data_IF_921724744281
#
_entry.id   IF_921724744281
#
_cell.length_a   1.000
_cell.length_b   1.000
_cell.length_c   1.000
_cell.angle_alpha   90.00
_cell.angle_beta   90.00
_cell.angle_gamma   90.00
#
_symmetry.space_group_name_H-M   'P 1'
#
loop_
_entity.id
_entity.type
_entity.pdbx_description
1 polymer ?
#
# COMPACT_ATOMS: atom_id res chain seq x y z
N UNK A 1 -5.32 -0.80 -27.51
CA UNK A 1 -5.49 0.37 -26.46
C UNK A 1 -5.12 -0.36 -24.90
N UNK A 2 -3.60 0.50 -24.81
CA UNK A 2 -3.05 0.06 -23.24
C UNK A 2 -3.65 1.28 -22.54
N UNK A 3 -4.54 0.52 -20.89
CA UNK A 3 -4.66 1.66 -20.01
C UNK A 3 -3.88 1.01 -18.88
N UNK A 4 -2.87 2.33 -19.27
CA UNK A 4 -2.09 2.23 -17.90
C UNK A 4 -2.95 2.40 -16.60
N UNK A 5 -2.74 1.28 -15.71
CA UNK A 5 -2.93 1.81 -14.11
C UNK A 5 -2.52 3.10 -13.47
N UNK A 6 -3.23 3.37 -12.79
CA UNK A 6 -2.83 4.37 -11.83
C UNK A 6 -1.58 3.92 -11.06
N UNK A 7 -0.83 5.16 -10.09
CA UNK A 7 0.06 4.81 -9.74
C UNK A 7 0.44 3.87 -8.06
N UNK A 8 -1.43 4.50 -7.74
CA UNK A 8 -1.14 3.26 -6.70
C UNK A 8 -1.12 2.22 -6.55
N UNK A 9 -1.44 1.85 -8.07
CA UNK A 9 -1.92 0.18 -8.71
C UNK A 9 -0.64 -0.09 -9.12
N UNK A 10 0.77 0.63 -9.25
CA UNK A 10 2.27 -0.13 -10.43
C UNK A 10 2.98 0.97 -9.26
N UNK A 11 3.29 1.19 -7.79
CA UNK A 11 4.23 1.87 -7.10
C UNK A 11 5.25 1.64 -6.74
N UNK A 12 6.29 2.00 -7.71
CA UNK A 12 7.31 1.97 -7.61
C UNK A 12 8.38 3.22 -6.34
N UNK A 13 9.72 2.11 -6.50
CA UNK A 13 10.62 2.92 -5.74
C UNK A 13 10.69 4.21 -5.89
N UNK A 14 10.76 4.62 -7.26
CA UNK A 14 10.77 5.88 -7.92
C UNK A 14 9.74 6.81 -7.34
N UNK A 15 8.35 6.43 -6.98
CA UNK A 15 6.98 7.52 -6.31
C UNK A 15 7.09 7.62 -5.25
N UNK A 16 8.54 7.20 -4.53
CA UNK A 16 8.66 8.16 -3.15
C UNK A 16 10.00 9.03 -2.97
N UNK A 17 10.55 8.99 -4.15
CA UNK A 17 11.00 10.19 -4.87
C UNK A 17 11.08 11.01 -5.40
N UNK A 18 11.68 12.48 -5.29
CA UNK A 18 11.21 13.63 -6.27
C UNK A 18 12.29 13.16 -7.29
N UNK A 19 12.34 12.56 -8.44
CA UNK A 19 13.55 12.53 -9.84
C UNK A 19 13.08 13.06 -10.89
N UNK A 20 14.09 13.43 -11.27
CA UNK A 20 14.35 14.45 -12.48
C UNK A 20 14.14 13.12 -13.80
N UNK A 21 13.64 12.89 -14.28
CA UNK A 21 14.16 11.53 -15.54
C UNK A 21 13.65 12.82 -17.01
N UNK A 22 14.57 12.77 -17.64
CA UNK A 22 15.03 13.42 -19.20
C UNK A 22 14.44 14.56 -18.85
N UNK A 23 14.35 15.47 -17.70
CA UNK A 23 13.88 17.01 -17.93
C UNK A 23 12.57 17.03 -17.41
N UNK A 24 11.67 15.73 -16.89
CA UNK A 24 10.16 15.27 -16.25
C UNK A 24 10.82 15.10 -14.98
N UNK A 25 9.78 15.81 -14.11
CA UNK A 25 9.70 15.29 -12.48
C UNK A 25 8.76 14.45 -12.39
N UNK A 26 9.31 13.02 -12.18
CA UNK A 26 9.18 11.73 -11.42
C UNK A 26 8.56 12.41 -9.84
N UNK A 27 7.56 12.84 -9.64
CA UNK A 27 7.11 13.58 -8.21
C UNK A 27 6.43 12.46 -7.02
N UNK A 28 5.94 12.59 -6.18
CA UNK A 28 5.42 11.51 -5.51
C UNK A 28 3.59 11.03 -6.37
N UNK A 29 3.54 9.84 -6.02
CA UNK A 29 2.37 9.62 -6.62
C UNK A 29 0.88 10.14 -5.56
N UNK A 30 0.60 11.26 -5.87
CA UNK A 30 -0.59 11.94 -5.41
C UNK A 30 -1.87 10.66 -5.24
N UNK A 31 -1.66 9.86 -6.11
CA UNK A 31 -3.12 8.78 -6.04
C UNK A 31 -2.86 7.91 -5.04
N UNK A 32 -1.80 7.42 -4.68
CA UNK A 32 -1.44 7.05 -3.65
C UNK A 32 -1.43 7.72 -1.95
N UNK A 33 -0.84 9.03 -2.06
CA UNK A 33 -1.32 9.84 -0.70
C UNK A 33 -2.34 9.51 -0.51
N UNK A 34 -3.37 9.61 -1.34
CA UNK A 34 -4.59 10.18 -1.32
C UNK A 34 -5.25 8.91 -0.81
N UNK A 35 -5.00 7.59 -1.81
CA UNK A 35 -5.97 6.41 -1.06
C UNK A 35 -4.85 5.07 -0.85
N UNK A 36 -3.70 5.29 -0.53
CA UNK A 36 -2.66 4.26 -0.42
C UNK A 36 -1.96 3.33 -1.66
N UNK A 37 -0.63 2.64 -0.80
CA UNK A 37 -0.62 1.64 -2.25
C UNK A 37 -1.35 1.01 -2.03
N UNK A 38 -1.28 0.04 -3.57
CA UNK A 38 -2.56 -0.67 -3.33
C UNK A 38 -1.94 -2.33 -4.01
N UNK A 39 -0.36 -1.68 -4.82
CA UNK A 39 0.11 -2.53 -5.52
C UNK A 39 2.13 -2.05 -5.68
N UNK A 40 2.97 -2.97 -4.59
CA UNK A 40 4.13 -2.23 -4.33
C UNK A 40 4.90 -2.90 -6.00
N UNK A 41 5.64 -2.18 -6.70
CA UNK A 41 6.23 -3.23 -7.63
C UNK A 41 7.81 -2.98 -7.89
N UNK A 42 8.31 -3.29 -8.49
CA UNK A 42 9.75 -2.79 -8.54
C UNK A 42 10.44 -4.57 -8.90
N UNK A 43 12.05 -4.29 -9.14
CA UNK A 43 12.64 -6.07 -9.14
C UNK A 43 12.93 -6.54 -8.26
N UNK A 44 13.79 -7.74 -8.13
CA UNK A 44 14.14 -8.56 -7.26
C UNK A 44 15.36 -7.85 -6.22
N UNK A 45 16.12 -6.20 -7.06
CA UNK A 45 17.25 -6.05 -5.82
C UNK A 45 16.10 -5.26 -4.81
N UNK A 46 15.07 -4.53 -4.77
CA UNK A 46 14.51 -3.44 -4.02
C UNK A 46 13.79 -4.50 -3.22
N UNK A 47 13.19 -5.76 -3.41
CA UNK A 47 12.52 -6.91 -2.57
C UNK A 47 13.67 -7.69 -2.40
N UNK A 48 14.82 -7.59 -2.24
CA UNK A 48 15.59 -8.76 -1.77
C UNK A 48 16.96 -8.12 -0.82
N UNK A 49 17.31 -7.26 -1.43
CA UNK A 49 18.52 -6.36 -1.18
C UNK A 49 18.60 -5.24 -0.09
N UNK A 50 19.26 -4.29 0.52
CA UNK A 50 19.34 -3.00 0.95
C UNK A 50 19.32 -1.99 0.08
N UNK A 51 18.96 -2.09 -1.22
CA UNK A 51 18.73 -1.41 -1.93
C UNK A 51 17.39 -0.29 -1.45
N UNK A 52 16.45 -0.80 -1.41
CA UNK A 52 15.60 -0.36 -0.36
C UNK A 52 14.39 -0.60 0.47
N UNK A 53 15.26 -0.79 1.90
CA UNK A 53 14.93 -1.59 2.98
C UNK A 53 13.44 -1.13 3.29
N UNK A 54 12.68 0.00 2.65
CA UNK A 54 11.15 0.24 2.76
C UNK A 54 10.27 -1.23 2.00
N UNK A 55 11.05 -1.29 0.92
CA UNK A 55 10.42 -2.42 0.02
C UNK A 55 10.78 -3.91 0.34
N UNK A 56 12.14 -4.13 0.97
CA UNK A 56 12.29 -5.15 1.74
C UNK A 56 12.02 -5.56 2.74
N UNK A 57 11.21 -4.79 3.42
CA UNK A 57 10.67 -4.98 4.90
C UNK A 57 9.14 -5.47 4.83
N UNK A 58 8.06 -4.72 3.47
CA UNK A 58 7.01 -5.54 3.50
C UNK A 58 7.41 -6.66 2.61
N UNK A 59 8.24 -7.00 1.93
CA UNK A 59 8.54 -8.39 1.25
C UNK A 59 8.48 -9.66 2.30
N UNK A 60 9.71 -9.03 3.36
CA UNK A 60 9.99 -9.79 4.83
C UNK A 60 8.68 -10.29 5.21
N UNK A 61 8.05 -9.26 5.81
CA UNK A 61 6.39 -9.56 6.52
C UNK A 61 5.86 -10.54 5.84
N UNK A 62 5.79 -10.50 4.59
CA UNK A 62 4.32 -10.86 3.82
C UNK A 62 4.90 -12.78 3.56
N UNK A 63 6.87 -12.89 3.34
CA UNK A 63 7.51 -14.21 3.31
C UNK A 63 7.14 -14.93 4.76
N UNK A 64 6.99 -14.52 5.99
CA UNK A 64 6.77 -14.81 6.88
C UNK A 64 5.44 -14.98 7.34
N UNK A 65 4.15 -14.16 6.87
CA UNK A 65 3.12 -14.12 7.02
C UNK A 65 2.48 -15.59 6.65
N UNK A 66 1.75 -16.51 7.49
CA UNK A 66 0.88 -17.47 7.64
C UNK A 66 -0.38 -16.97 7.36
N UNK A 67 -1.11 -17.52 6.27
CA UNK A 67 -2.55 -17.60 6.28
C UNK A 67 -3.55 -18.21 6.73
N UNK A 68 -4.79 -16.93 6.99
CA UNK A 68 -5.58 -17.59 8.12
C UNK A 68 -5.07 -17.08 9.22
N UNK A 69 -4.49 -16.75 9.77
CA UNK A 69 -3.44 -16.03 11.16
C UNK A 69 -4.05 -14.42 11.24
N UNK A 70 -4.03 -13.63 12.36
CA UNK A 70 -4.79 -12.53 12.33
C UNK A 70 -3.94 -11.85 11.58
N UNK A 71 -3.96 -10.80 10.44
CA UNK A 71 -3.64 -9.74 9.42
C UNK A 71 -3.17 -8.27 10.94
N UNK A 72 -3.75 -8.18 11.57
CA UNK A 72 -3.27 -7.51 11.80
C UNK A 72 -2.15 -7.31 12.88
N UNK A 73 -2.30 -8.51 13.14
CA UNK A 73 -1.18 -8.69 14.46
C UNK A 73 0.17 -9.59 13.73
N UNK A 74 0.12 -10.28 12.52
CA UNK A 74 0.95 -11.36 11.75
C UNK A 74 1.57 -10.75 10.82
N UNK A 75 0.68 -9.36 10.26
CA UNK A 75 1.66 -8.83 8.48
C UNK A 75 1.48 -7.54 9.03
N UNK A 76 0.36 -6.75 9.80
CA UNK A 76 0.57 -5.08 9.31
C UNK A 76 1.33 -4.83 10.48
N UNK A 77 1.30 -5.12 11.45
CA UNK A 77 2.38 -4.97 12.45
C UNK A 77 3.17 -5.29 12.49
N UNK A 78 4.01 -6.19 12.00
CA UNK A 78 5.57 -6.29 11.47
C UNK A 78 6.13 -5.87 10.35
N UNK A 79 5.76 -5.43 9.33
CA UNK A 79 5.60 -4.22 8.33
C UNK A 79 5.88 -3.09 9.31
N UNK A 80 5.44 -2.58 9.83
CA UNK A 80 5.28 -1.64 10.84
C UNK A 80 6.73 -1.04 11.41
N UNK A 81 6.77 -2.29 12.63
CA UNK A 81 8.03 -2.27 13.02
C UNK A 81 9.52 -2.29 12.06
N UNK A 82 9.48 -3.17 10.99
CA UNK A 82 10.52 -3.34 10.02
C UNK A 82 10.82 -1.77 9.59
N UNK A 83 9.02 -1.06 9.03
CA UNK A 83 9.91 0.16 8.27
C UNK A 83 10.48 1.25 9.07
N UNK A 84 10.09 1.13 10.99
CA UNK A 84 10.68 2.32 11.71
C UNK A 84 12.64 1.66 11.21
N UNK A 85 12.84 0.78 11.05
CA UNK A 85 14.62 0.68 10.80
C UNK A 85 15.00 1.18 9.35
N UNK A 86 13.64 1.42 8.52
CA UNK A 86 14.04 2.13 7.29
C UNK A 86 13.72 3.44 7.19
N UNK A 87 13.75 4.24 8.29
CA UNK A 87 12.77 5.82 8.00
C UNK A 87 13.54 6.64 8.16
N UNK A 88 14.77 6.48 8.01
CA UNK A 88 16.41 7.53 7.43
C UNK A 88 16.37 7.06 6.00
N UNK A 89 15.57 6.39 5.42
CA UNK A 89 15.84 5.92 4.07
C UNK A 89 14.93 6.78 3.03
N UNK A 90 14.76 7.18 1.76
CA UNK A 90 14.46 7.75 1.00
C UNK A 90 12.90 7.61 0.79
N UNK A 91 12.44 6.32 0.75
CA UNK A 91 10.85 5.76 1.11
C UNK A 91 10.29 5.13 2.46
N UNK A 92 11.61 5.21 3.33
CA UNK A 92 11.39 5.01 4.81
C UNK A 92 10.31 5.73 5.32
N UNK A 93 10.52 6.93 5.14
CA UNK A 93 9.43 8.21 5.38
C UNK A 93 8.12 8.18 5.14
N UNK A 94 7.69 6.83 4.25
CA UNK A 94 6.52 7.01 3.61
C UNK A 94 6.01 5.50 3.71
N UNK A 95 6.10 5.20 5.26
CA UNK A 95 5.53 4.20 6.04
C UNK A 95 3.63 4.27 6.02
N UNK A 96 3.13 5.83 6.10
CA UNK A 96 1.85 5.88 6.49
C UNK A 96 1.20 5.89 4.82
N UNK A 97 1.41 6.12 3.67
CA UNK A 97 1.60 6.00 2.10
C UNK A 97 1.33 4.49 1.59
N UNK A 98 2.33 3.75 2.20
CA UNK A 98 2.15 2.26 1.93
C UNK A 98 2.01 1.34 2.20
N UNK A 99 1.68 1.71 4.02
CA UNK A 99 0.27 0.58 4.53
C UNK A 99 -0.79 0.78 4.31
N UNK A 100 -1.11 1.86 4.17
CA UNK A 100 -2.68 2.93 4.67
C UNK A 100 -3.44 1.93 3.36
N UNK A 101 -3.56 1.74 2.49
CA UNK A 101 -4.57 0.37 1.54
C UNK A 101 -4.88 -0.93 2.46
N UNK A 102 -3.44 -1.28 2.83
CA UNK A 102 -3.09 -2.96 3.05
C UNK A 102 -4.26 -2.20 4.79
N UNK A 103 -4.10 -1.39 5.71
CA UNK A 103 -4.78 -1.62 6.44
C UNK A 103 -6.45 -1.46 6.27
N UNK A 104 -6.48 -0.49 5.58
CA UNK A 104 -8.34 -0.16 5.02
C UNK A 104 -8.68 -1.86 4.73
N UNK A 105 -7.58 -2.78 3.72
CA UNK A 105 -8.02 -4.07 3.14
C UNK A 105 -8.21 -5.25 4.06
N UNK A 106 -7.14 -4.39 5.71
CA UNK A 106 -7.70 -5.82 6.62
C UNK A 106 -9.13 -5.10 7.44
N UNK A 107 -9.40 -3.96 7.81
CA UNK A 107 -10.60 -3.69 8.30
C UNK A 107 -11.55 -4.22 7.65
N UNK A 108 -11.42 -3.73 5.95
CA UNK A 108 -12.96 -3.99 5.07
C UNK A 108 -12.90 -5.91 4.94
N UNK A 109 -11.68 -6.75 5.27
CA UNK A 109 -11.65 -7.79 4.81
C UNK A 109 -12.26 -8.86 6.64
N UNK A 110 -11.62 -8.20 7.45
CA UNK A 110 -11.94 -8.74 8.84
C UNK A 110 -12.59 -8.30 10.02
N UNK A 111 -12.86 -6.62 9.56
CA UNK A 111 -13.87 -5.91 10.69
C UNK A 111 -14.52 -6.83 11.04
N UNK A 112 -15.38 -6.30 11.45
CA UNK A 112 -16.98 -6.57 12.57
C UNK A 112 -17.98 -6.30 11.55
N UNK A 113 -18.53 -7.18 10.57
CA UNK A 113 -19.76 -7.30 9.76
C UNK A 113 -21.06 -6.51 10.31
N UNK A 114 -20.62 -4.89 10.03
CA UNK A 114 -22.27 -4.32 9.65
C UNK A 114 -23.09 -5.28 9.61
N UNK A 115 -24.16 -5.58 10.51
CA UNK A 115 -25.19 -6.28 10.45
C UNK A 115 -26.00 -5.43 9.04
N UNK A 116 -27.03 -6.47 8.53
CA UNK A 116 -27.56 -5.56 7.37
C UNK A 116 -28.38 -4.78 8.08
N UNK A 117 -29.40 -4.32 9.23
CA UNK A 117 -29.84 -3.62 10.02
C UNK A 117 -29.80 -2.15 10.30
N UNK A 118 -28.65 -1.82 9.61
CA UNK A 118 -27.92 0.24 9.71
C UNK A 118 -28.07 0.25 7.96
N UNK A 119 -28.26 -0.08 7.22
CA UNK A 119 -28.31 0.29 5.64
C UNK A 119 -30.00 0.76 5.80
N UNK A 120 -30.74 1.84 6.15
CA UNK A 120 -31.74 2.03 5.58
C UNK A 120 -31.70 2.23 3.92
N UNK A 121 -32.22 0.99 2.91
CA UNK A 121 -32.03 1.23 2.07
C UNK A 121 -32.82 2.06 1.21
N UNK A 122 -31.78 3.47 1.00
CA UNK A 122 -32.91 4.51 0.16
C UNK A 122 -33.24 3.43 -0.90
N UNK A 123 -34.57 3.85 -1.35
CA UNK A 123 -35.39 3.24 -2.61
C UNK A 123 -34.31 3.89 -3.81
N UNK A 124 -33.74 2.80 -4.90
CA UNK A 124 -33.44 3.11 -6.19
C UNK A 124 -34.79 3.94 -6.42
N UNK A 125 -34.77 5.27 -6.49
CA UNK A 125 -35.82 6.00 -7.87
C UNK A 125 -35.25 5.64 -9.06
N UNK A 126 -35.39 4.97 -9.71
CA UNK A 126 -35.99 4.28 -11.03
C UNK A 126 -36.47 5.82 -11.66
N UNK A 127 -35.42 6.32 -12.42
CA UNK A 127 -35.49 7.82 -13.44
C UNK A 127 -37.12 7.28 -14.67
N UNK A 128 -38.22 8.06 -14.15
CA UNK A 128 -39.29 8.06 -15.16
C UNK A 128 -38.92 8.98 -16.31
#
# INVERSE_FOLDING_TARGET
>A
MVRPLSCEWNYKNEHCMLREVNGDYVGPCEAADDRGVSLLHGTNEVFVLDSEPAFKAVSEAWKEYVLGTDPHEFLLEPIKRRMESANRTHCGGKADVIIKRLEQSIVDAFGPRKTHTDRTLKPIKCCH
#
